data_IF_133758409524
#
_entry.id   IF_133758409524
#
_cell.length_a   1.000
_cell.length_b   1.000
_cell.length_c   1.000
_cell.angle_alpha   90.00
_cell.angle_beta   90.00
_cell.angle_gamma   90.00
#
_symmetry.space_group_name_H-M   'P 1'
#
loop_
_entity.id
_entity.type
_entity.pdbx_description
1 polymer ?
#
# COMPACT_ATOMS: atom_id res chain seq x y z
N UNK A 1 -18.36 -13.93 15.53
CA UNK A 1 -16.69 -13.47 15.90
C UNK A 1 -16.21 -13.59 16.80
N UNK A 2 -16.47 -14.46 17.60
CA UNK A 2 -15.55 -14.90 19.48
C UNK A 2 -14.77 -16.05 18.70
N UNK A 3 -14.86 -16.39 17.95
CA UNK A 3 -13.94 -17.45 17.35
C UNK A 3 -12.60 -17.28 16.05
N UNK A 4 -12.75 -15.61 16.00
CA UNK A 4 -11.57 -15.35 14.94
C UNK A 4 -10.87 -14.73 15.57
N UNK A 5 -9.30 -15.02 14.96
CA UNK A 5 -8.36 -14.40 15.83
C UNK A 5 -8.07 -13.00 15.04
N UNK A 6 -7.56 -12.13 16.08
CA UNK A 6 -7.45 -10.53 15.82
C UNK A 6 -6.56 -10.85 14.34
N UNK A 7 -5.80 -11.74 14.65
CA UNK A 7 -4.54 -11.81 13.11
C UNK A 7 -5.40 -11.78 11.93
N UNK A 8 -6.70 -12.66 11.73
CA UNK A 8 -7.15 -13.12 10.55
C UNK A 8 -8.27 -11.77 10.34
N UNK A 9 -7.87 -11.00 10.94
CA UNK A 9 -9.42 -9.38 10.85
C UNK A 9 -8.48 -8.60 9.46
N UNK A 10 -9.38 -8.52 8.65
CA UNK A 10 -8.76 -8.29 7.27
C UNK A 10 -8.76 -5.96 7.93
N UNK A 11 -7.32 -6.12 7.55
CA UNK A 11 -6.94 -4.83 7.80
C UNK A 11 -5.82 -4.27 9.69
N UNK A 12 -6.23 -5.71 10.05
CA UNK A 12 -5.14 -6.01 11.45
C UNK A 12 -3.68 -6.01 10.75
N UNK A 13 -2.60 -5.66 10.10
CA UNK A 13 -1.48 -6.46 10.26
C UNK A 13 -0.87 -6.63 11.29
N UNK A 14 0.11 -7.33 10.99
CA UNK A 14 1.56 -8.09 12.04
C UNK A 14 1.80 -6.92 13.43
N UNK A 15 1.86 -5.73 12.58
CA UNK A 15 2.24 -4.97 13.82
C UNK A 15 1.01 -4.42 14.97
N UNK A 16 0.04 -4.13 14.17
CA UNK A 16 -1.09 -4.07 15.18
C UNK A 16 -1.53 -5.02 16.03
N UNK A 17 -1.44 -6.85 15.65
CA UNK A 17 -1.77 -7.74 16.19
C UNK A 17 -1.11 -7.89 16.98
N UNK A 18 0.27 -7.64 17.05
CA UNK A 18 1.68 -7.95 18.11
C UNK A 18 1.53 -6.61 19.39
N UNK A 19 0.45 -5.67 18.50
CA UNK A 19 0.24 -4.28 19.76
C UNK A 19 -1.15 -5.16 20.37
N UNK A 20 -1.92 -5.65 20.05
CA UNK A 20 -3.34 -6.39 20.74
C UNK A 20 -2.80 -7.58 21.47
N UNK A 21 -1.83 -8.45 21.12
CA UNK A 21 -1.29 -9.57 21.62
C UNK A 21 -0.85 -8.89 23.62
N UNK A 22 -0.29 -7.90 23.41
CA UNK A 22 0.28 -7.64 24.05
C UNK A 22 -0.46 -7.20 25.54
N UNK A 23 -2.01 -6.83 25.21
CA UNK A 23 -2.52 -6.35 25.83
C UNK A 23 -3.98 -7.56 25.76
N UNK A 24 -3.75 -8.52 25.86
CA UNK A 24 -4.20 -9.96 25.99
C UNK A 24 -5.79 -9.88 24.92
N UNK A 25 -5.75 -9.06 24.20
CA UNK A 25 -6.69 -9.22 23.15
C UNK A 25 -6.25 -9.56 21.89
N UNK A 26 -7.01 -11.17 22.04
CA UNK A 26 -6.90 -12.33 21.09
C UNK A 26 -7.95 -12.50 19.69
N UNK A 27 -9.33 -12.40 19.78
CA UNK A 27 -9.96 -12.16 19.45
C UNK A 27 -11.15 -11.00 19.06
N UNK A 28 -11.61 -11.46 17.82
CA UNK A 28 -12.55 -10.14 16.96
C UNK A 28 -13.68 -9.84 18.15
N UNK A 29 -14.05 -10.18 19.09
CA UNK A 29 -15.06 -9.67 20.06
C UNK A 29 -14.02 -8.60 21.29
N UNK A 30 -12.97 -9.06 21.67
CA UNK A 30 -12.23 -8.56 22.25
C UNK A 30 -11.78 -7.04 22.06
N UNK A 31 -11.66 -7.26 20.63
CA UNK A 31 -10.53 -5.91 19.75
C UNK A 31 -12.20 -4.81 20.05
N UNK A 32 -13.48 -5.19 19.43
CA UNK A 32 -14.62 -4.48 19.37
C UNK A 32 -14.89 -4.22 20.89
N UNK A 33 -14.60 -4.79 21.83
CA UNK A 33 -14.70 -4.06 22.97
C UNK A 33 -13.46 -3.24 23.89
N UNK A 34 -12.65 -2.76 22.93
CA UNK A 34 -11.79 -2.24 23.09
C UNK A 34 -11.92 -0.71 23.10
N UNK A 35 -11.77 0.43 24.33
CA UNK A 35 -12.10 1.79 24.14
C UNK A 35 -11.68 2.45 22.71
N UNK A 36 -12.82 3.25 22.23
CA UNK A 36 -13.01 4.07 20.65
C UNK A 36 -10.97 4.89 21.48
N UNK A 37 -11.03 5.57 22.05
CA UNK A 37 -9.68 6.36 22.52
C UNK A 37 -8.75 5.81 22.29
N UNK A 38 -8.15 4.32 23.01
CA UNK A 38 -7.39 3.52 22.26
C UNK A 38 -6.46 3.29 21.36
N UNK A 39 -8.27 2.68 21.08
CA UNK A 39 -8.04 1.98 19.07
C UNK A 39 -7.38 3.47 18.83
N UNK A 40 -7.93 4.68 18.62
CA UNK A 40 -7.51 5.58 17.93
C UNK A 40 -6.39 6.20 18.46
N UNK A 41 -5.60 5.99 19.16
CA UNK A 41 -4.61 6.49 19.57
C UNK A 41 -3.40 5.61 18.77
N UNK A 42 -3.56 4.00 19.01
CA UNK A 42 -2.57 2.85 19.09
C UNK A 42 -2.80 2.36 17.24
N UNK A 43 -3.63 2.16 16.58
CA UNK A 43 -4.09 2.06 15.53
C UNK A 43 -4.45 2.79 14.59
N UNK A 44 -4.64 3.79 14.87
CA UNK A 44 -5.20 5.90 14.16
C UNK A 44 -6.59 5.75 13.97
N UNK A 45 -7.26 6.28 13.11
CA UNK A 45 -8.08 6.71 13.04
C UNK A 45 -8.99 5.52 11.58
N UNK A 46 -8.24 4.54 11.08
CA UNK A 46 -8.10 3.49 10.31
C UNK A 46 -8.57 2.15 10.86
N UNK A 47 -7.90 2.02 12.40
CA UNK A 47 -8.56 1.36 13.26
C UNK A 47 -9.64 1.21 13.50
N UNK A 48 -9.86 2.20 14.33
CA UNK A 48 -11.23 2.87 14.89
C UNK A 48 -12.13 3.20 14.10
N UNK A 49 -12.44 3.02 12.05
CA UNK A 49 -13.04 2.85 11.38
C UNK A 49 -13.30 1.16 11.38
N UNK A 50 -12.41 0.70 11.28
CA UNK A 50 -12.51 -0.95 11.65
C UNK A 50 -13.50 -1.39 12.49
N UNK A 51 -13.20 -1.15 13.71
CA UNK A 51 -14.04 -1.63 14.68
C UNK A 51 -15.48 -0.73 14.57
N UNK A 52 -15.43 0.19 14.70
CA UNK A 52 -16.84 0.41 13.83
C UNK A 52 -17.98 -0.52 12.75
N UNK A 53 -17.19 -0.93 11.97
CA UNK A 53 -17.49 -1.48 10.59
C UNK A 53 -17.76 -3.34 11.45
N UNK A 54 -16.98 -3.65 12.44
CA UNK A 54 -17.37 -4.89 13.07
C UNK A 54 -18.02 -4.80 13.64
N UNK A 55 -18.77 -3.65 14.64
CA UNK A 55 -19.34 -2.96 15.57
C UNK A 55 -20.71 -3.15 14.49
N UNK A 56 -20.63 -3.43 13.02
CA UNK A 56 -22.25 -3.11 12.61
C UNK A 56 -22.60 -1.66 12.13
N UNK A 57 -21.64 -0.69 12.35
CA UNK A 57 -21.87 0.89 11.70
C UNK A 57 -21.25 0.84 10.66
N UNK A 58 -21.41 1.27 9.15
CA UNK A 58 -20.54 1.29 8.23
C UNK A 58 -19.86 2.74 8.42
N UNK A 59 -18.52 2.80 7.82
CA UNK A 59 -17.94 3.79 8.07
C UNK A 59 -16.82 4.39 6.88
N UNK A 60 -16.80 3.39 6.25
CA UNK A 60 -16.80 3.63 4.60
C UNK A 60 -17.98 3.22 3.26
N UNK A 61 -18.20 4.34 3.01
CA UNK A 61 -19.15 3.93 1.75
C UNK A 61 -18.76 3.55 0.74
N UNK A 62 -19.46 2.98 -0.25
CA UNK A 62 -19.25 2.71 -1.45
C UNK A 62 -18.66 3.87 -2.28
N UNK A 63 -17.58 3.67 -3.09
CA UNK A 63 -17.13 5.05 -3.61
C UNK A 63 -17.59 4.72 -4.98
N UNK A 64 -18.86 5.08 -5.50
CA UNK A 64 -19.83 4.98 -6.38
C UNK A 64 -19.16 5.80 -7.79
N UNK A 65 -17.93 6.67 -7.40
CA UNK A 65 -17.23 8.02 -8.25
C UNK A 65 -15.70 7.35 -8.52
N UNK A 66 -15.15 7.51 -9.48
CA UNK A 66 -13.68 7.21 -9.57
C UNK A 66 -13.13 8.30 -9.06
N UNK A 67 -12.51 8.65 -8.12
CA UNK A 67 -11.71 9.66 -7.39
C UNK A 67 -10.53 9.50 -8.36
N UNK A 68 -10.47 10.78 -9.24
CA UNK A 68 -8.84 10.69 -10.15
C UNK A 68 -8.20 11.10 -9.00
N UNK A 69 -6.79 9.94 -9.74
CA UNK A 69 -5.61 9.63 -8.89
C UNK A 69 -4.60 10.56 -8.82
N UNK A 70 -4.05 11.58 -7.61
CA UNK A 70 -2.87 12.24 -7.87
C UNK A 70 -1.69 11.51 -8.27
N UNK A 71 -1.43 10.19 -8.54
CA UNK A 71 -0.33 9.95 -8.61
C UNK A 71 -0.69 8.41 -9.36
N UNK A 72 0.26 7.96 -10.43
CA UNK A 72 -0.08 6.88 -11.35
C UNK A 72 1.71 5.90 -10.89
N UNK A 73 1.20 5.00 -10.44
CA UNK A 73 2.21 3.85 -10.34
C UNK A 73 2.04 2.86 -11.49
N UNK A 74 3.03 2.33 -11.83
CA UNK A 74 3.51 1.24 -12.49
C UNK A 74 4.78 -0.25 -11.78
N UNK A 75 4.74 -0.75 -10.66
CA UNK A 75 5.59 -1.47 -10.68
C UNK A 75 5.55 -3.11 -10.75
N UNK A 76 6.42 -3.63 -10.38
CA UNK A 76 6.12 -5.50 -10.79
C UNK A 76 7.73 -5.79 -9.84
N UNK A 77 7.05 -7.47 -9.12
CA UNK A 77 8.19 -8.06 -8.98
C UNK A 77 8.77 -8.96 -10.13
N UNK A 78 10.14 -9.04 -10.49
CA UNK A 78 10.78 -9.64 -11.26
C UNK A 78 11.12 -11.30 -10.52
N UNK A 79 10.64 -12.25 -11.33
CA UNK A 79 10.84 -13.85 -11.45
C UNK A 79 12.26 -14.08 -10.40
N UNK A 80 13.16 -13.73 -11.40
CA UNK A 80 14.60 -13.75 -11.18
C UNK A 80 15.42 -12.21 -10.81
N UNK A 81 16.98 -12.32 -10.30
CA UNK A 81 17.55 -11.13 -10.29
C UNK A 81 18.32 -10.61 -11.48
N UNK A 82 17.53 -9.25 -12.07
CA UNK A 82 18.42 -8.61 -13.29
C UNK A 82 19.34 -8.27 -12.79
N UNK A 83 20.90 -8.26 -13.56
CA UNK A 83 22.33 -8.43 -13.43
C UNK A 83 22.72 -7.44 -14.80
N UNK A 84 21.82 -7.56 -15.91
CA UNK A 84 22.02 -6.68 -17.22
C UNK A 84 21.40 -4.94 -17.00
N UNK A 85 21.89 -4.11 -17.62
CA UNK A 85 22.07 -2.51 -17.39
C UNK A 85 20.58 -2.52 -18.51
N UNK A 86 20.88 -3.76 -19.81
CA UNK A 86 19.99 -3.42 -21.07
C UNK A 86 18.51 -4.28 -20.32
N UNK A 87 18.86 -4.97 -20.23
CA UNK A 87 17.06 -6.07 -19.03
C UNK A 87 16.31 -4.72 -18.41
N UNK A 88 17.01 -4.34 -17.26
CA UNK A 88 16.76 -2.69 -16.61
C UNK A 88 15.78 -1.56 -17.16
N UNK A 89 16.35 -1.19 -18.16
CA UNK A 89 16.51 -0.24 -19.33
C UNK A 89 14.83 -0.86 -20.01
N UNK A 90 14.76 -1.89 -20.59
CA UNK A 90 13.98 -2.40 -21.48
C UNK A 90 12.46 -2.80 -20.14
N UNK A 91 12.91 -2.86 -19.70
CA UNK A 91 11.55 -3.14 -18.05
C UNK A 91 11.08 -1.93 -17.84
N UNK A 92 12.01 -0.77 -17.60
CA UNK A 92 12.07 0.83 -17.25
C UNK A 92 10.55 1.26 -17.90
N UNK A 93 11.44 0.96 -19.90
CA UNK A 93 10.70 1.40 -20.74
C UNK A 93 9.68 0.77 -20.84
N UNK A 94 8.95 -0.41 -20.76
CA UNK A 94 7.71 -0.87 -20.61
C UNK A 94 6.94 -0.31 -19.60
N UNK A 95 7.52 -0.01 -18.28
CA UNK A 95 6.50 0.46 -17.21
C UNK A 95 6.35 1.57 -17.35
N UNK A 96 7.02 2.59 -18.20
CA UNK A 96 6.38 3.80 -18.35
C UNK A 96 5.65 3.83 -19.40
N UNK A 97 5.54 3.28 -20.81
CA UNK A 97 4.57 3.24 -21.42
C UNK A 97 3.02 2.19 -20.82
N UNK A 98 3.26 2.10 -19.64
CA UNK A 98 1.78 1.45 -19.12
C UNK A 98 1.40 2.71 -18.64
N UNK A 99 2.23 2.97 -17.74
CA UNK A 99 1.89 4.56 -16.61
C UNK A 99 1.83 5.46 -17.70
N UNK A 100 2.01 5.78 -18.87
CA UNK A 100 1.21 7.07 -20.13
C UNK A 100 0.18 6.27 -20.68
N UNK A 101 -0.10 5.46 -20.32
CA UNK A 101 -1.27 4.25 -20.80
C UNK A 101 -2.46 4.90 -19.53
N UNK A 102 -2.38 4.73 -18.53
CA UNK A 102 -2.79 4.62 -16.97
C UNK A 102 -3.15 6.75 -17.61
N UNK A 103 -1.78 7.52 -17.74
CA UNK A 103 -2.45 8.71 -17.31
C UNK A 103 -3.54 9.43 -18.52
N UNK A 104 -3.38 8.95 -19.80
CA UNK A 104 -3.98 9.10 -21.03
C UNK A 104 -5.61 8.78 -20.75
N UNK A 105 -5.72 7.53 -20.29
CA UNK A 105 -6.80 7.04 -20.04
C UNK A 105 -7.73 7.31 -18.98
N UNK A 106 -6.77 8.56 -17.68
CA UNK A 106 -7.43 9.40 -17.03
C UNK A 106 -7.82 10.71 -17.60
N UNK A 107 -7.32 11.28 -18.31
CA UNK A 107 -7.00 12.43 -19.12
C UNK A 107 -6.49 13.49 -18.41
N UNK A 108 -5.16 13.14 -17.53
CA UNK A 108 -4.79 13.78 -16.83
C UNK A 108 -3.01 13.44 -17.24
N UNK A 109 -2.43 14.65 -17.04
CA UNK A 109 -1.15 15.14 -17.16
C UNK A 109 0.62 14.72 -15.99
N UNK A 110 1.56 13.83 -16.23
CA UNK A 110 2.80 14.42 -15.13
C UNK A 110 3.47 15.36 -15.33
N UNK A 111 4.30 15.84 -14.27
CA UNK A 111 5.19 16.98 -14.49
C UNK A 111 6.45 16.32 -13.73
N UNK A 112 6.37 15.29 -13.16
CA UNK A 112 7.68 14.79 -12.07
C UNK A 112 7.14 12.94 -12.58
N UNK A 113 8.41 12.36 -12.16
CA UNK A 113 8.89 11.01 -12.75
C UNK A 113 9.41 10.37 -11.27
N UNK A 114 9.21 9.50 -10.74
CA UNK A 114 9.90 8.55 -10.08
C UNK A 114 10.33 7.15 -10.46
N UNK A 115 11.51 7.41 -10.92
CA UNK A 115 12.05 5.65 -10.96
C UNK A 115 12.86 5.24 -9.61
N UNK A 116 12.14 3.95 -9.22
CA UNK A 116 13.21 3.28 -7.98
C UNK A 116 13.13 1.79 -8.10
N UNK A 117 14.33 1.04 -8.07
CA UNK A 117 14.50 0.22 -7.56
C UNK A 117 15.02 -0.75 -6.65
N UNK A 118 14.69 -1.83 -5.94
CA UNK A 118 15.02 -2.85 -4.60
C UNK A 118 15.22 -4.05 -4.81
N UNK A 119 15.82 -4.37 -3.70
CA UNK A 119 16.62 -5.80 -3.67
C UNK A 119 14.79 -6.49 -3.02
N UNK A 120 15.17 -8.38 -2.98
CA UNK A 120 13.72 -8.31 -2.51
C UNK A 120 14.26 -8.52 -1.44
N UNK A 121 13.11 -8.03 -0.28
CA UNK A 121 13.36 -7.78 1.26
C UNK A 121 12.98 -9.17 1.97
N UNK A 122 12.67 -10.32 0.81
CA UNK A 122 12.33 -11.69 1.51
C UNK A 122 13.46 -12.73 1.32
N UNK A 123 14.43 -12.23 0.37
CA UNK A 123 15.64 -12.94 0.29
C UNK A 123 16.57 -12.86 1.62
N UNK A 124 17.54 -13.56 2.05
CA UNK A 124 18.28 -13.81 3.52
C UNK A 124 19.55 -13.01 3.16
N UNK A 125 19.95 -12.37 1.62
CA UNK A 125 20.93 -11.73 1.06
C UNK A 125 21.26 -10.17 2.39
N UNK A 126 21.94 -9.75 3.07
CA UNK A 126 22.65 -9.58 3.72
C UNK A 126 22.84 -7.61 2.78
N UNK A 127 22.41 -7.84 1.64
CA UNK A 127 22.74 -6.91 0.69
C UNK A 127 21.18 -6.03 0.26
N UNK A 128 20.93 -5.14 1.03
CA UNK A 128 19.11 -4.85 0.87
C UNK A 128 19.93 -3.79 0.38
N UNK A 129 19.38 -3.76 -0.91
CA UNK A 129 19.19 -2.24 -1.96
C UNK A 129 18.22 -1.32 -2.24
N UNK A 130 18.45 -0.28 -2.31
CA UNK A 130 16.95 0.63 -2.51
C UNK A 130 17.84 1.96 -2.78
N UNK A 131 17.36 1.95 -4.40
CA UNK A 131 17.37 3.32 -4.59
C UNK A 131 16.63 3.88 -5.39
N UNK A 132 16.15 5.15 -5.70
CA UNK A 132 15.38 6.25 -6.22
C UNK A 132 15.50 7.18 -6.89
N UNK A 133 15.25 7.60 -7.86
CA UNK A 133 15.74 9.02 -8.66
C UNK A 133 14.20 9.69 -9.16
N UNK A 134 13.97 11.29 -8.49
CA UNK A 134 12.85 11.75 -9.16
C UNK A 134 13.43 12.82 -9.80
N UNK A 135 12.87 12.96 -10.97
CA UNK A 135 13.21 14.28 -11.46
C UNK A 135 11.62 15.24 -12.37
N UNK A 136 11.59 16.21 -12.48
CA UNK A 136 10.90 17.39 -12.97
C UNK A 136 11.13 17.06 -14.24
N UNK A 137 10.13 17.12 -15.30
CA UNK A 137 9.58 17.04 -16.71
C UNK A 137 9.94 18.87 -16.90
N UNK A 138 10.09 18.81 -18.02
CA UNK A 138 10.27 20.73 -18.59
C UNK A 138 9.03 21.08 -18.75
N UNK A 139 8.21 20.32 -18.93
CA UNK A 139 6.23 20.43 -19.27
C UNK A 139 5.52 19.54 -18.88
N UNK A 140 4.27 20.13 -18.64
CA UNK A 140 3.39 18.54 -18.22
C UNK A 140 3.27 17.34 -19.28
N UNK A 141 2.71 16.20 -19.57
CA UNK A 141 2.98 15.40 -20.59
C UNK A 141 1.99 14.16 -19.84
N UNK A 142 1.66 13.32 -21.11
CA UNK A 142 0.68 12.42 -20.66
C UNK A 142 1.64 11.35 -21.79
N UNK A 143 2.79 10.98 -22.24
CA UNK A 143 3.65 10.73 -23.19
C UNK A 143 4.64 9.78 -22.44
#
# INVERSE_FOLDING_TARGET
MGKISTGDIWGIGLQNEKKLSNINVKSGIDFINLPDQWVKKNMSIIGLKLKKELEGSPTLDIEETKIEKKSIATTRSFESDISSLEDLIERITTYSVVASKKLRNQKSECNMICVFIRSNPFKNNNERYHYSLTGSLPFSTSS
#
